data_IF_304279907864
#
_entry.id   IF_304279907864
#
_cell.length_a   1.000
_cell.length_b   1.000
_cell.length_c   1.000
_cell.angle_alpha   90.00
_cell.angle_beta   90.00
_cell.angle_gamma   90.00
#
_symmetry.space_group_name_H-M   'P 1'
#
loop_
_entity.id
_entity.type
_entity.pdbx_description
1 polymer ?
#
# COMPACT_ATOMS: atom_id res chain seq x y z
N UNK A 1 0.54 -10.91 0.90
CA UNK A 1 0.91 -11.31 2.67
C UNK A 1 1.37 -9.67 2.96
N UNK A 2 0.34 -9.46 4.06
CA UNK A 2 1.13 -7.67 4.40
C UNK A 2 1.24 -6.82 5.84
N UNK A 3 1.05 -6.42 6.60
CA UNK A 3 1.14 -5.90 7.89
C UNK A 3 0.50 -4.43 7.55
N UNK A 4 -0.35 -3.94 8.15
CA UNK A 4 -1.22 -2.68 7.82
C UNK A 4 -1.35 -2.09 9.12
N UNK A 5 -0.95 -1.02 9.83
CA UNK A 5 -0.72 -0.10 10.66
C UNK A 5 -1.39 1.71 9.78
N UNK A 6 -2.14 2.29 10.72
CA UNK A 6 -3.08 3.46 10.17
C UNK A 6 -3.51 3.91 11.60
N UNK A 7 -2.99 5.65 11.37
CA UNK A 7 -3.67 6.59 12.56
C UNK A 7 -4.58 8.26 11.56
N UNK A 8 -4.66 8.93 12.64
CA UNK A 8 -4.96 10.16 11.65
C UNK A 8 -4.45 10.58 10.97
N UNK A 9 -3.56 10.44 10.58
CA UNK A 9 -2.45 10.80 9.32
C UNK A 9 -1.23 10.15 8.90
N UNK A 10 -1.38 9.06 8.96
CA UNK A 10 -0.39 8.16 8.91
C UNK A 10 -1.22 6.80 8.53
N UNK A 11 -0.73 6.11 7.43
CA UNK A 11 -0.78 4.97 7.05
C UNK A 11 0.25 3.95 6.43
N UNK A 12 0.55 2.70 7.08
CA UNK A 12 1.70 2.09 6.72
C UNK A 12 1.24 0.72 6.00
N UNK A 13 1.77 0.22 5.37
CA UNK A 13 1.59 -1.27 4.31
C UNK A 13 2.85 -2.45 4.06
N UNK A 14 3.58 -3.17 4.87
CA UNK A 14 4.56 -3.76 4.76
C UNK A 14 4.25 -4.99 4.72
N UNK A 15 4.92 -5.47 3.40
CA UNK A 15 4.47 -7.01 3.37
C UNK A 15 5.55 -7.56 1.82
N UNK A 16 4.64 -9.10 1.90
CA UNK A 16 5.26 -9.29 0.77
C UNK A 16 4.13 -9.65 -0.96
N UNK A 17 4.46 -9.54 -1.85
CA UNK A 17 3.18 -9.31 -2.69
C UNK A 17 4.04 -10.47 -4.02
N UNK A 18 3.44 -11.87 -4.58
CA UNK A 18 3.93 -12.66 -5.83
C UNK A 18 3.22 -11.57 -6.93
N UNK A 19 3.85 -11.10 -8.07
CA UNK A 19 3.37 -10.74 -9.31
C UNK A 19 3.16 -11.42 -9.99
N UNK A 20 2.14 -10.92 -11.41
CA UNK A 20 1.75 -12.30 -12.50
C UNK A 20 2.68 -12.95 -12.70
N UNK A 21 4.34 -12.39 -13.20
CA UNK A 21 4.83 -13.16 -13.52
C UNK A 21 5.83 -13.94 -12.53
N UNK A 22 5.11 -14.29 -11.47
CA UNK A 22 5.82 -15.21 -10.76
C UNK A 22 6.71 -14.93 -9.30
N UNK A 23 7.23 -13.47 -9.50
CA UNK A 23 8.26 -12.80 -8.53
C UNK A 23 7.67 -12.87 -7.39
N UNK A 24 8.48 -12.59 -6.56
CA UNK A 24 8.38 -12.18 -4.94
C UNK A 24 9.11 -10.60 -4.84
N UNK A 25 8.65 -10.18 -4.74
CA UNK A 25 8.77 -8.45 -4.47
C UNK A 25 8.49 -8.22 -2.62
N UNK A 26 9.90 -7.76 -1.67
CA UNK A 26 9.12 -7.16 -0.42
C UNK A 26 9.08 -6.07 -0.82
N UNK A 27 7.98 -5.08 0.04
CA UNK A 27 7.80 -4.13 -0.51
C UNK A 27 7.36 -2.84 1.51
N UNK A 28 7.58 -2.08 1.14
CA UNK A 28 7.35 -1.04 2.60
C UNK A 28 6.94 0.08 2.11
N UNK A 29 5.13 0.57 2.21
CA UNK A 29 4.65 1.67 1.66
C UNK A 29 4.20 2.58 3.11
N UNK A 30 4.62 3.53 2.99
CA UNK A 30 4.05 4.07 4.33
C UNK A 30 3.82 5.94 3.65
N UNK A 31 2.57 6.33 3.49
CA UNK A 31 2.21 7.79 3.81
C UNK A 31 1.67 8.26 5.36
N UNK A 32 2.65 9.50 5.07
CA UNK A 32 2.63 10.61 6.37
C UNK A 32 1.93 11.62 5.85
N UNK A 33 1.26 12.78 6.85
CA UNK A 33 1.00 13.86 6.81
C UNK A 33 -0.33 13.75 5.99
N UNK A 34 -1.29 13.32 5.54
CA UNK A 34 -1.89 13.01 5.18
C UNK A 34 -3.07 13.86 5.72
N UNK A 35 -4.32 14.81 4.83
CA UNK A 35 -5.54 15.19 5.71
C UNK A 35 -6.34 13.47 5.84
N UNK A 36 -6.81 12.97 6.78
CA UNK A 36 -7.63 11.75 7.21
C UNK A 36 -9.08 12.27 6.61
N UNK A 37 -9.54 12.15 5.78
CA UNK A 37 -11.17 12.67 4.94
C UNK A 37 -11.59 10.65 5.40
N UNK A 38 -11.99 10.74 5.99
CA UNK A 38 -12.74 9.17 5.99
C UNK A 38 -13.55 8.96 4.81
N UNK A 39 -14.34 9.65 4.55
CA UNK A 39 -15.41 9.31 3.16
C UNK A 39 -14.15 9.50 2.07
N UNK A 40 -13.15 9.33 1.75
CA UNK A 40 -12.35 9.34 0.50
C UNK A 40 -11.64 8.06 0.67
N UNK A 41 -11.42 7.65 1.95
CA UNK A 41 -10.30 6.46 2.48
C UNK A 41 -8.78 6.18 2.12
N UNK A 42 -8.48 7.84 1.62
CA UNK A 42 -7.20 8.12 0.25
C UNK A 42 -6.10 6.97 1.02
N UNK A 43 -5.47 7.32 2.05
CA UNK A 43 -4.21 6.48 1.87
C UNK A 43 -4.48 4.59 1.67
N UNK A 44 -5.83 4.15 1.85
CA UNK A 44 -5.94 2.77 0.74
C UNK A 44 -5.79 2.95 -0.42
N UNK A 45 -6.09 3.63 -1.28
CA UNK A 45 -6.29 4.39 -2.40
C UNK A 45 -4.66 4.18 -3.32
N UNK A 46 -4.11 4.84 -2.53
CA UNK A 46 -2.07 5.34 -2.43
C UNK A 46 -2.26 3.74 -2.11
N UNK A 47 -2.18 3.21 -1.35
CA UNK A 47 -1.01 1.75 -1.37
C UNK A 47 -1.92 0.88 -2.40
N UNK A 48 -3.14 0.50 -2.50
CA UNK A 48 -3.78 -0.36 -3.55
C UNK A 48 -2.85 0.43 -4.97
N UNK A 49 -2.91 1.41 -5.36
CA UNK A 49 -2.36 2.12 -6.60
C UNK A 49 -0.85 1.51 -7.08
N UNK A 50 -0.34 1.26 -6.06
CA UNK A 50 0.94 1.22 -5.88
C UNK A 50 1.01 -0.33 -5.62
N UNK A 51 0.41 -1.33 -5.26
CA UNK A 51 0.26 -2.67 -5.39
C UNK A 51 -0.04 -3.03 -6.22
N UNK A 52 -1.02 -2.95 -7.08
CA UNK A 52 -1.31 -2.77 -8.26
C UNK A 52 -0.89 -2.95 -9.68
N UNK A 53 0.27 -1.65 -9.38
CA UNK A 53 1.42 -1.66 -10.46
C UNK A 53 2.13 -2.68 -10.48
N UNK A 54 3.11 -2.68 -9.18
CA UNK A 54 3.77 -3.97 -8.95
C UNK A 54 3.03 -5.08 -9.35
N UNK A 55 2.46 -5.19 -9.42
CA UNK A 55 1.50 -6.97 -9.24
C UNK A 55 1.61 -6.90 -10.74
N UNK A 56 1.38 -5.99 -11.47
CA UNK A 56 1.47 -5.95 -13.70
C UNK A 56 2.65 -6.00 -14.11
N UNK A 57 3.81 -5.06 -13.38
CA UNK A 57 4.70 -4.84 -14.19
C UNK A 57 5.84 -5.54 -13.81
N UNK A 58 6.12 -5.99 -12.68
CA UNK A 58 7.39 -6.56 -11.80
C UNK A 58 7.37 -8.36 -12.31
#
# INVERSE_FOLDING_TARGET
>A
WGKTGTLSSASALAGLLETKNKRWVVFCLMENNFIFIEEENDPKIFENRILKYLYENL
#
